data_IF_689763770883
#
_entry.id   IF_689763770883
#
_cell.length_a   1.000
_cell.length_b   1.000
_cell.length_c   1.000
_cell.angle_alpha   90.00
_cell.angle_beta   90.00
_cell.angle_gamma   90.00
#
_symmetry.space_group_name_H-M   'P 1'
#
loop_
_entity.id
_entity.type
_entity.pdbx_description
1 polymer ?
#
# COMPACT_ATOMS: atom_id res chain seq x y z
N UNK A 1 -4.30 7.89 -14.20
CA UNK A 1 -3.97 6.37 -14.25
C UNK A 1 -3.84 5.71 -12.74
N UNK A 2 -3.96 4.85 -12.47
CA UNK A 2 -3.86 4.50 -11.30
C UNK A 2 -3.03 2.88 -11.66
N UNK A 3 -2.33 2.35 -10.19
CA UNK A 3 -1.64 1.25 -10.48
C UNK A 3 -1.94 0.13 -9.28
N UNK A 4 -2.44 -1.16 -10.36
CA UNK A 4 -2.56 -2.46 -9.19
C UNK A 4 -1.61 -3.07 -9.19
N UNK A 5 -1.47 -3.23 -8.02
CA UNK A 5 -0.71 -3.88 -7.22
C UNK A 5 -1.06 -5.36 -6.57
N UNK A 6 -0.39 -6.44 -6.45
CA UNK A 6 -0.65 -7.65 -6.13
C UNK A 6 0.33 -7.87 -4.49
N UNK A 7 -0.02 -8.54 -3.74
CA UNK A 7 0.72 -8.71 -2.50
C UNK A 7 0.64 -10.28 -2.30
N UNK A 8 1.92 -11.12 -2.37
CA UNK A 8 2.17 -12.14 -1.60
C UNK A 8 2.74 -12.51 -0.86
N UNK A 9 2.86 -13.35 0.01
CA UNK A 9 3.56 -14.05 1.51
C UNK A 9 3.93 -15.16 1.38
N UNK A 10 4.87 -15.48 1.47
CA UNK A 10 5.66 -17.12 2.18
C UNK A 10 4.54 -17.65 2.59
N UNK A 11 3.91 -17.10 3.54
CA UNK A 11 2.71 -17.95 4.52
C UNK A 11 1.22 -17.95 3.84
N UNK A 12 1.41 -18.02 2.45
CA UNK A 12 0.06 -18.28 1.77
C UNK A 12 -1.01 -16.69 1.53
N UNK A 13 -0.36 -16.11 1.64
CA UNK A 13 -1.33 -15.05 1.87
C UNK A 13 -0.94 -14.21 0.56
N UNK A 14 -2.28 -13.96 0.02
CA UNK A 14 -2.35 -13.44 -1.61
C UNK A 14 -3.48 -12.06 -1.70
N UNK A 15 -3.37 -11.35 -2.51
CA UNK A 15 -4.00 -10.48 -2.35
C UNK A 15 -3.94 -9.70 -3.74
N UNK A 16 -5.12 -9.71 -4.59
CA UNK A 16 -4.61 -9.54 -5.95
C UNK A 16 -5.02 -8.27 -6.88
N UNK A 17 -5.80 -7.76 -5.88
CA UNK A 17 -6.27 -6.04 -6.40
C UNK A 17 -6.53 -5.05 -5.51
N UNK A 18 -4.78 -4.57 -5.13
CA UNK A 18 -4.29 -3.29 -4.58
C UNK A 18 -4.50 -1.99 -5.03
N UNK A 19 -5.26 -1.02 -5.30
CA UNK A 19 -5.12 -0.37 -6.24
C UNK A 19 -4.12 1.01 -5.49
N UNK A 20 -3.09 1.27 -6.16
CA UNK A 20 -2.58 2.45 -5.98
C UNK A 20 -2.37 3.77 -6.42
N UNK A 21 -3.07 4.65 -6.17
CA UNK A 21 -2.84 6.72 -6.91
C UNK A 21 -4.90 7.22 -6.86
N UNK A 22 -4.85 7.73 -7.72
CA UNK A 22 -6.12 7.92 -8.29
C UNK A 22 -6.57 7.75 -9.06
N UNK A 23 -7.88 7.48 -10.39
CA UNK A 23 -8.47 7.76 -11.20
C UNK A 23 -8.51 8.84 -12.14
N UNK A 24 -8.76 8.94 -13.33
CA UNK A 24 -7.97 10.16 -13.94
C UNK A 24 -9.28 11.19 -13.23
N UNK A 25 -9.92 11.39 -13.03
CA UNK A 25 -11.01 12.18 -12.63
C UNK A 25 -11.35 12.70 -11.36
N UNK A 26 -10.38 11.81 -10.57
CA UNK A 26 -10.29 12.41 -8.58
C UNK A 26 -8.73 11.97 -8.24
N UNK A 27 -7.67 11.98 -8.99
CA UNK A 27 -6.31 11.79 -8.83
C UNK A 27 -5.64 12.83 -7.66
N UNK A 28 -6.48 14.26 -8.17
CA UNK A 28 -6.29 15.44 -7.12
C UNK A 28 -6.59 15.19 -5.59
N UNK A 29 -7.58 14.66 -5.22
CA UNK A 29 -8.39 14.53 -3.95
C UNK A 29 -8.16 12.77 -3.19
N UNK A 30 -7.66 12.08 -4.34
CA UNK A 30 -7.97 10.55 -3.75
C UNK A 30 -6.39 9.73 -4.45
N UNK A 31 -5.97 8.78 -3.37
CA UNK A 31 -4.85 8.21 -3.85
C UNK A 31 -5.43 6.96 -2.90
N UNK A 32 -5.67 6.04 -3.37
CA UNK A 32 -5.86 4.89 -2.98
C UNK A 32 -4.50 4.39 -2.74
N UNK A 33 -4.13 3.82 -1.59
CA UNK A 33 -2.76 3.17 -1.33
C UNK A 33 -2.84 2.39 0.01
N UNK A 34 -2.05 1.19 -0.21
CA UNK A 34 -2.12 0.02 0.77
C UNK A 34 -1.56 0.04 2.17
N UNK A 35 -2.13 0.06 3.32
CA UNK A 35 -2.69 0.64 4.97
C UNK A 35 -2.63 -1.27 5.30
N UNK A 36 -2.04 -1.10 6.55
CA UNK A 36 -2.18 -2.28 7.78
C UNK A 36 -2.96 -1.19 8.41
N UNK A 37 -4.28 -2.20 8.89
CA UNK A 37 -5.67 -1.18 9.94
C UNK A 37 -4.44 -2.14 11.20
N UNK A 38 -4.58 -1.36 12.18
CA UNK A 38 -3.99 -1.49 13.95
C UNK A 38 -5.15 -2.42 14.18
N UNK A 39 -6.18 -2.27 14.59
CA UNK A 39 -7.59 -3.19 14.88
C UNK A 39 -7.71 -4.32 14.52
N UNK A 40 -7.86 -4.49 12.84
CA UNK A 40 -8.33 -5.79 12.28
C UNK A 40 -7.30 -6.48 12.03
N UNK A 41 -6.26 -5.94 12.25
CA UNK A 41 -4.89 -6.72 11.54
C UNK A 41 -5.13 -7.20 9.85
N UNK A 42 -6.34 -6.30 8.73
CA UNK A 42 -5.48 -6.72 8.05
C UNK A 42 -5.17 -5.69 6.95
N UNK A 43 -4.63 -6.13 5.31
CA UNK A 43 -4.31 -5.07 4.50
C UNK A 43 -5.52 -4.34 3.70
N UNK A 44 -5.66 -3.25 3.80
CA UNK A 44 -6.73 -2.19 3.27
C UNK A 44 -6.30 -1.45 2.00
N UNK A 45 -7.01 -0.58 1.34
CA UNK A 45 -6.88 0.74 0.78
C UNK A 45 -7.21 2.07 1.61
N UNK A 46 -6.70 2.97 1.87
CA UNK A 46 -7.42 3.91 2.46
C UNK A 46 -6.74 5.00 1.29
N UNK A 47 -7.60 6.05 1.71
CA UNK A 47 -6.92 7.61 0.73
C UNK A 47 -5.63 8.19 1.82
N UNK A 48 -4.81 8.26 1.22
CA UNK A 48 -3.26 8.51 1.42
C UNK A 48 -3.23 10.01 1.23
N UNK A 49 -4.49 10.78 0.99
CA UNK A 49 -4.62 12.39 0.73
C UNK A 49 -4.88 13.07 2.11
N UNK A 50 -5.97 11.52 2.56
CA UNK A 50 -6.94 12.10 3.81
C UNK A 50 -6.35 12.70 5.04
N UNK A 51 -6.29 13.47 5.76
CA UNK A 51 -5.77 14.26 7.10
C UNK A 51 -6.16 12.90 8.01
N UNK A 52 -7.32 12.34 8.07
CA UNK A 52 -7.52 11.03 9.34
C UNK A 52 -8.02 9.96 8.31
N UNK A 53 -7.45 8.94 7.61
CA UNK A 53 -7.54 7.71 6.88
C UNK A 53 -7.51 7.08 8.08
N UNK A 54 -9.04 6.18 7.74
CA UNK A 54 -9.68 4.92 8.73
C UNK A 54 -9.72 4.03 7.90
N UNK A 55 -9.91 2.70 8.40
CA UNK A 55 -10.28 1.33 7.88
C UNK A 55 -11.94 1.46 7.96
N UNK A 56 -12.60 0.50 7.21
CA UNK A 56 -13.90 0.53 6.92
C UNK A 56 -13.96 0.13 8.37
N UNK A 57 -14.00 -0.78 9.30
CA UNK A 57 -13.72 -1.21 10.52
C UNK A 57 -14.11 0.20 11.72
N UNK A 58 -13.16 1.17 11.93
CA UNK A 58 -13.56 2.20 12.22
C UNK A 58 -11.80 2.27 12.52
N UNK A 59 -10.96 1.60 12.49
CA UNK A 59 -9.81 1.55 12.91
C UNK A 59 -8.72 2.08 12.43
N UNK A 60 -7.62 2.47 12.59
CA UNK A 60 -6.66 3.42 12.41
C UNK A 60 -5.76 2.86 11.63
N UNK A 61 -4.95 3.29 10.72
CA UNK A 61 -4.29 2.72 9.32
C UNK A 61 -3.04 2.92 9.29
N UNK A 62 -1.97 1.95 8.92
CA UNK A 62 -0.71 2.36 8.70
C UNK A 62 -0.16 2.39 7.53
N UNK A 63 0.17 3.39 6.65
CA UNK A 63 0.44 3.14 5.27
C UNK A 63 1.82 1.94 5.16
N UNK A 64 1.64 1.40 3.78
CA UNK A 64 3.25 0.33 3.59
C UNK A 64 4.43 0.89 3.38
N UNK A 65 4.02 2.43 3.18
CA UNK A 65 5.42 3.35 2.83
C UNK A 65 5.95 3.78 3.94
N UNK A 66 5.38 3.58 5.45
CA UNK A 66 6.56 3.77 6.98
C UNK A 66 7.11 2.41 7.11
N UNK A 67 8.40 3.53 7.48
CA UNK A 67 9.37 2.47 7.56
C UNK A 67 9.44 1.15 9.00
N UNK A 68 8.03 1.59 9.84
CA UNK A 68 7.92 0.35 10.62
C UNK A 68 7.31 -1.05 10.05
N UNK A 69 6.81 -0.47 8.82
CA UNK A 69 5.99 -2.10 8.05
C UNK A 69 6.93 -2.29 6.43
N UNK A 70 8.19 -2.14 6.96
CA UNK A 70 8.77 -2.97 5.83
C UNK A 70 10.30 -2.79 5.81
N UNK A 71 11.26 -3.86 5.82
CA UNK A 71 12.64 -3.99 5.73
C UNK A 71 13.47 -3.21 4.99
N UNK A 72 14.42 -2.08 5.49
CA UNK A 72 15.47 -1.35 4.96
C UNK A 72 15.70 -1.99 3.42
N UNK A 73 14.82 -1.23 2.30
CA UNK A 73 15.86 -1.76 0.99
C UNK A 73 17.25 -1.60 0.56
N UNK A 74 17.35 -2.53 0.12
CA UNK A 74 18.98 -2.91 -0.35
C UNK A 74 18.59 -2.40 -1.86
N UNK A 75 19.51 -0.97 -1.82
CA UNK A 75 19.23 -0.62 -3.08
C UNK A 75 17.97 0.69 -3.71
N UNK A 76 17.95 1.27 -4.66
CA UNK A 76 17.07 2.40 -4.65
C UNK A 76 15.98 2.08 -5.72
N UNK A 77 15.51 0.34 -6.06
CA UNK A 77 14.29 -0.37 -6.74
C UNK A 77 12.95 0.34 -6.33
N UNK A 78 11.75 0.75 -6.57
CA UNK A 78 10.73 0.97 -5.75
C UNK A 78 9.91 -0.09 -7.35
N UNK A 79 8.38 -0.66 -6.36
CA UNK A 79 7.61 -1.29 -7.05
C UNK A 79 6.79 -0.80 -7.96
N UNK A 80 6.77 0.59 -7.14
CA UNK A 80 5.87 1.49 -7.37
C UNK A 80 5.57 3.06 -7.09
N UNK A 81 5.39 3.89 -7.46
CA UNK A 81 5.55 5.35 -7.21
C UNK A 81 4.32 6.22 -7.48
N UNK A 82 3.94 7.03 -6.53
CA UNK A 82 2.52 7.33 -7.05
C UNK A 82 3.10 9.01 -6.16
N UNK A 83 3.06 9.98 -7.19
CA UNK A 83 3.63 11.65 -7.01
C UNK A 83 2.38 12.51 -7.11
N UNK A 84 1.81 13.54 -6.52
CA UNK A 84 0.96 14.54 -6.78
C UNK A 84 1.38 15.84 -5.74
N UNK A 85 1.14 16.92 -5.91
CA UNK A 85 1.72 17.67 -5.63
C UNK A 85 2.79 17.65 -4.78
N UNK A 86 2.94 18.13 -3.35
CA UNK A 86 3.78 17.97 -2.33
C UNK A 86 3.67 16.85 -1.46
N UNK A 87 2.60 15.58 -1.76
CA UNK A 87 2.66 14.36 -1.42
C UNK A 87 3.41 13.53 -2.40
N UNK A 88 4.20 12.44 -1.89
CA UNK A 88 4.76 11.33 -2.23
C UNK A 88 4.40 10.35 -1.80
N UNK A 89 3.94 8.88 -2.58
CA UNK A 89 3.74 7.54 -2.02
C UNK A 89 4.52 6.96 -2.78
N UNK A 90 5.33 6.14 -2.11
CA UNK A 90 6.65 5.06 -2.75
C UNK A 90 6.57 4.29 -2.23
N UNK A 91 6.63 2.74 -2.45
CA UNK A 91 6.97 1.49 -2.10
C UNK A 91 7.79 0.99 -2.68
N UNK A 92 9.28 1.00 -2.11
CA UNK A 92 10.34 -0.11 -2.32
C UNK A 92 10.52 -1.15 -2.66
N UNK A 93 11.18 -1.93 -3.71
CA UNK A 93 10.89 -3.20 -3.37
C UNK A 93 11.98 -4.10 -2.45
N UNK A 94 10.83 -4.40 -1.66
CA UNK A 94 11.60 -4.92 -0.19
C UNK A 94 10.64 -6.06 0.69
N UNK A 95 10.94 -6.51 1.52
CA UNK A 95 10.19 -7.06 1.79
C UNK A 95 8.73 -6.43 3.51
N UNK A 96 7.91 -7.08 3.65
CA UNK A 96 6.70 -5.71 3.86
C UNK A 96 5.98 -7.06 5.26
N UNK A 97 5.23 -6.21 6.21
CA UNK A 97 4.93 -6.63 7.25
C UNK A 97 3.56 -7.74 6.85
N UNK A 98 3.62 -8.75 6.91
CA UNK A 98 2.40 -9.88 6.40
C UNK A 98 1.27 -9.32 7.43
N UNK A 99 0.32 -9.13 6.95
CA UNK A 99 -1.07 -9.00 7.39
C UNK A 99 -1.53 -10.37 8.65
N UNK A 100 -1.40 -11.61 7.46
CA UNK A 100 -1.46 -12.76 8.23
C UNK A 100 -0.52 -13.90 9.21
N UNK A 101 0.62 -13.61 9.13
CA UNK A 101 1.64 -14.19 9.30
C UNK A 101 2.52 -13.41 10.52
N UNK A 102 2.12 -12.04 10.82
CA UNK A 102 2.92 -10.89 10.98
C UNK A 102 4.58 -10.88 10.95
N UNK A 103 4.98 -11.49 9.92
CA UNK A 103 6.60 -11.66 9.65
C UNK A 103 6.55 -10.41 8.17
N UNK A 104 8.09 -10.54 8.15
CA UNK A 104 8.47 -9.56 7.23
C UNK A 104 9.22 -9.94 6.19
N UNK A 105 7.80 -10.84 5.29
CA UNK A 105 7.77 -12.10 4.32
C UNK A 105 7.25 -11.75 2.86
N UNK A 106 6.15 -10.31 3.08
CA UNK A 106 5.14 -10.09 2.33
C UNK A 106 6.23 -8.91 1.28
N UNK A 107 5.58 -9.48 -0.13
CA UNK A 107 5.88 -8.44 -1.32
C UNK A 107 5.11 -7.99 -2.26
N UNK A 108 5.02 -6.90 -2.18
CA UNK A 108 4.24 -5.90 -3.44
C UNK A 108 4.71 -6.37 -5.09
N UNK A 109 4.30 -6.62 -6.14
CA UNK A 109 4.77 -6.42 -7.25
C UNK A 109 3.62 -5.63 -7.67
N UNK A 110 3.81 -5.13 -8.90
CA UNK A 110 3.00 -4.57 -10.17
C UNK A 110 2.21 -5.72 -10.88
N UNK A 111 1.22 -5.13 -10.89
CA UNK A 111 -0.03 -6.02 -11.61
C UNK A 111 -0.72 -5.70 -12.97
N UNK A 112 -0.75 -4.06 -12.80
CA UNK A 112 -1.71 -3.61 -14.11
C UNK A 112 -1.87 -2.17 -13.73
N UNK A 113 -2.67 -1.88 -14.94
CA UNK A 113 -2.90 -0.09 -14.91
C UNK A 113 -4.65 -0.09 -14.79
N UNK A 114 -5.18 0.80 -13.89
CA UNK A 114 -6.78 1.14 -13.78
C UNK A 114 -6.63 2.79 -14.01
N UNK A 115 -7.87 2.97 -14.13
CA UNK A 115 -8.54 4.18 -14.19
C UNK A 115 -10.02 4.15 -13.68
#
# INVERSE_FOLDING_TARGET
>A
MGSILRATCSCGFIQEWIPLGGGMRNYETVCSAPALCTSCGLLVCANYLDDMPRCPCGGTVRFYNDPALYRTPVGELTVADWNIREKSFSLPDTHYLCPKCSEMNMHFRFAGCFD
#
